data_IF_007936809089
#
_entry.id   IF_007936809089
#
_cell.length_a   1.000
_cell.length_b   1.000
_cell.length_c   1.000
_cell.angle_alpha   90.00
_cell.angle_beta   90.00
_cell.angle_gamma   90.00
#
_symmetry.space_group_name_H-M   'P 1'
#
loop_
_entity.id
_entity.type
_entity.pdbx_description
1 polymer ?
#
# COMPACT_ATOMS: atom_id res chain seq x y z
N UNK A 1 -0.70 33.49 -11.87
CA UNK A 1 -1.57 32.20 -13.14
C UNK A 1 -0.62 30.97 -12.92
N UNK A 2 -1.67 30.51 -12.40
CA UNK A 2 -0.41 28.77 -12.41
C UNK A 2 -0.95 28.19 -14.04
N UNK A 3 0.33 27.72 -14.88
CA UNK A 3 0.65 27.25 -15.82
C UNK A 3 0.20 25.95 -15.83
N UNK A 4 -0.73 25.71 -16.65
CA UNK A 4 -1.17 24.72 -17.17
C UNK A 4 -0.14 23.35 -16.46
N UNK A 5 1.15 23.80 -17.42
CA UNK A 5 2.31 22.38 -17.49
C UNK A 5 2.65 21.97 -15.88
N UNK A 6 2.99 23.26 -15.20
CA UNK A 6 3.27 22.93 -13.87
C UNK A 6 2.21 22.23 -12.97
N UNK A 7 0.93 22.68 -13.20
CA UNK A 7 -0.55 21.68 -12.55
C UNK A 7 -0.13 20.29 -12.66
N UNK A 8 0.21 19.88 -14.10
CA UNK A 8 0.10 18.55 -14.65
C UNK A 8 1.46 18.15 -14.32
N UNK A 9 2.78 18.89 -13.76
CA UNK A 9 3.92 17.65 -13.20
C UNK A 9 3.61 17.89 -11.89
N UNK A 10 2.94 19.08 -11.15
CA UNK A 10 2.67 18.86 -9.44
C UNK A 10 1.70 17.30 -9.13
N UNK A 11 0.82 17.39 -10.45
CA UNK A 11 -0.22 15.68 -10.14
C UNK A 11 0.56 14.81 -10.16
N UNK A 12 1.41 14.89 -11.45
CA UNK A 12 2.03 13.33 -11.61
C UNK A 12 3.06 13.25 -10.69
N UNK A 13 3.72 14.40 -10.18
CA UNK A 13 4.77 13.59 -9.16
C UNK A 13 4.18 13.64 -7.78
N UNK A 14 3.02 14.08 -7.34
CA UNK A 14 2.27 13.55 -6.36
C UNK A 14 1.24 12.38 -6.45
N UNK A 15 0.96 11.65 -7.83
CA UNK A 15 0.64 10.35 -8.34
C UNK A 15 1.96 9.47 -8.04
N UNK A 16 3.00 9.53 -8.13
CA UNK A 16 3.89 8.78 -8.32
C UNK A 16 4.63 8.69 -6.31
N UNK A 17 4.26 9.80 -5.86
CA UNK A 17 4.43 9.89 -4.48
C UNK A 17 3.76 9.19 -3.81
N UNK A 18 2.16 9.27 -4.14
CA UNK A 18 0.90 8.39 -3.58
C UNK A 18 1.59 7.02 -4.05
N UNK A 19 1.60 6.85 -5.28
CA UNK A 19 1.61 5.21 -5.49
C UNK A 19 3.33 4.79 -4.69
N UNK A 20 4.49 5.63 -4.56
CA UNK A 20 5.33 5.23 -3.77
C UNK A 20 5.28 4.64 -2.29
N UNK A 21 4.31 5.90 -1.53
CA UNK A 21 4.38 5.27 -0.58
C UNK A 21 2.99 4.79 0.03
N UNK A 22 1.95 4.13 -1.26
CA UNK A 22 1.16 2.65 -1.15
C UNK A 22 2.13 1.33 -1.72
N UNK A 23 2.94 1.24 -2.07
CA UNK A 23 4.32 0.32 -2.68
C UNK A 23 4.94 0.02 -1.23
N UNK A 24 5.28 0.83 -1.19
CA UNK A 24 6.30 0.72 0.78
C UNK A 24 5.65 0.42 1.41
N UNK A 25 4.50 0.75 1.75
CA UNK A 25 3.49 0.13 2.80
C UNK A 25 3.10 -1.10 2.48
N UNK A 26 2.80 -1.55 1.53
CA UNK A 26 2.56 -3.08 1.00
C UNK A 26 3.91 -3.76 0.83
N UNK A 27 4.72 -3.63 0.49
CA UNK A 27 5.99 -4.20 0.77
C UNK A 27 6.58 -4.44 2.50
N UNK A 28 6.28 -3.63 2.91
CA UNK A 28 6.81 -3.75 4.64
C UNK A 28 5.98 -4.55 5.39
N UNK A 29 4.60 -4.54 4.82
CA UNK A 29 3.67 -5.68 5.23
C UNK A 29 3.75 -7.14 4.89
N UNK A 30 4.32 -7.43 3.78
CA UNK A 30 4.42 -8.35 3.10
C UNK A 30 6.38 -8.82 3.76
N UNK A 31 7.18 -8.21 3.86
CA UNK A 31 8.58 -8.55 4.71
C UNK A 31 7.79 -8.62 6.11
N UNK A 32 6.94 -8.16 6.86
CA UNK A 32 6.65 -8.47 8.30
C UNK A 32 6.32 -9.75 8.37
N UNK A 33 5.25 -10.27 7.68
CA UNK A 33 4.47 -11.52 7.56
C UNK A 33 5.42 -12.27 6.96
N UNK A 34 6.57 -12.64 6.43
CA UNK A 34 7.76 -13.22 6.14
C UNK A 34 8.48 -13.32 6.93
N UNK A 35 9.05 -12.41 7.49
CA UNK A 35 9.84 -12.28 8.69
C UNK A 35 9.02 -12.72 10.28
N UNK A 36 8.00 -12.58 10.10
CA UNK A 36 7.12 -13.02 11.42
C UNK A 36 7.14 -14.76 11.31
N UNK A 37 8.54 -15.48 11.93
CA UNK A 37 8.74 -16.63 12.53
C UNK A 37 7.60 -17.59 13.10
N UNK A 38 6.58 -16.99 13.72
CA UNK A 38 5.34 -17.88 14.06
C UNK A 38 3.69 -17.93 13.22
N UNK A 39 3.70 -19.64 12.85
CA UNK A 39 2.49 -19.77 11.98
C UNK A 39 1.48 -19.39 12.76
N UNK A 40 0.92 -19.01 13.55
CA UNK A 40 -0.51 -17.96 14.35
C UNK A 40 0.06 -16.86 13.82
N UNK A 41 0.93 -15.86 13.83
CA UNK A 41 0.96 -14.56 13.37
C UNK A 41 0.89 -14.56 11.57
N UNK A 42 1.44 -15.25 10.96
CA UNK A 42 1.27 -15.89 9.47
C UNK A 42 0.09 -15.67 8.99
N UNK A 43 -0.93 -16.19 9.74
CA UNK A 43 -2.57 -17.03 9.57
C UNK A 43 -3.06 -14.87 9.86
N UNK A 44 -2.72 -14.27 10.69
CA UNK A 44 -3.10 -13.30 11.56
C UNK A 44 -2.99 -12.20 10.31
N UNK A 45 -1.47 -11.73 10.23
CA UNK A 45 -0.49 -11.10 9.07
C UNK A 45 -1.67 -11.01 7.56
N UNK A 46 -1.64 -12.23 7.75
CA UNK A 46 -2.42 -12.84 5.99
C UNK A 46 -3.72 -12.36 5.96
N UNK A 47 -4.80 -12.43 7.08
CA UNK A 47 -5.79 -11.66 7.44
C UNK A 47 -6.20 -10.76 7.26
N UNK A 48 -5.18 -9.77 7.94
CA UNK A 48 -5.23 -8.35 7.94
C UNK A 48 -4.57 -7.94 6.70
N UNK A 49 -3.93 -8.56 5.83
CA UNK A 49 -3.67 -8.14 4.17
C UNK A 49 -4.92 -8.96 3.61
N UNK A 50 -5.71 -9.78 3.66
CA UNK A 50 -6.63 -9.98 3.18
C UNK A 50 -8.02 -8.58 3.34
N UNK A 51 -7.77 -8.08 4.33
CA UNK A 51 -8.54 -7.33 4.69
C UNK A 51 -8.11 -5.91 4.07
N UNK A 52 -6.94 -5.58 4.04
CA UNK A 52 -6.66 -4.36 3.20
C UNK A 52 -6.69 -4.74 2.36
N UNK A 53 -6.41 -5.15 1.46
CA UNK A 53 -6.08 -5.78 -0.62
C UNK A 53 -7.50 -5.72 -0.68
N UNK A 54 -8.74 -6.93 -0.08
CA UNK A 54 -9.75 -7.13 -0.39
C UNK A 54 -10.23 -5.73 0.19
N UNK A 55 -10.76 -4.53 -0.74
CA UNK A 55 -11.88 -3.90 -0.75
C UNK A 55 -13.35 -4.09 -0.28
N UNK A 56 -13.04 -5.30 -0.07
CA UNK A 56 -15.24 -6.60 0.23
C UNK A 56 -15.23 -7.12 0.97
N UNK A 57 -16.15 -6.58 2.10
CA UNK A 57 -16.14 -7.53 3.02
C UNK A 57 -16.85 -9.07 2.18
N UNK A 58 -16.13 -10.23 3.15
CA UNK A 58 -17.43 -11.54 2.87
C UNK A 58 -18.56 -11.45 3.19
N UNK A 59 -19.40 -11.60 2.04
CA UNK A 59 -20.75 -11.92 2.13
C UNK A 59 -21.09 -13.14 2.69
#
# INVERSE_FOLDING_TARGET
MLLLPDLLTASAALGVATGATYATTLLTVVLVSVVSRNPTRRRDARATLTILVRRRPPR
#
